data_IF_836495425841
#
_entry.id   IF_836495425841
#
_cell.length_a   1.000
_cell.length_b   1.000
_cell.length_c   1.000
_cell.angle_alpha   90.00
_cell.angle_beta   90.00
_cell.angle_gamma   90.00
#
_symmetry.space_group_name_H-M   'P 1'
#
loop_
_entity.id
_entity.type
_entity.pdbx_description
1 polymer ?
#
# COMPACT_ATOMS: atom_id res chain seq x y z
N UNK A 1 -7.33 -3.94 -27.72
CA UNK A 1 -8.15 -3.56 -26.84
C UNK A 1 -9.56 -2.50 -27.22
N UNK A 2 -10.45 -2.84 -25.91
CA UNK A 2 -11.71 -1.70 -26.44
C UNK A 2 -11.56 -0.57 -25.93
N UNK A 3 -12.24 0.08 -26.91
CA UNK A 3 -12.39 1.66 -26.60
C UNK A 3 -12.58 2.15 -24.98
N UNK A 4 -13.81 1.07 -24.94
CA UNK A 4 -13.78 1.38 -23.27
C UNK A 4 -12.39 1.20 -21.91
N UNK A 5 -11.59 0.28 -22.28
CA UNK A 5 -10.58 -0.69 -21.88
C UNK A 5 -9.89 1.01 -21.66
N UNK A 6 -9.54 1.46 -22.89
CA UNK A 6 -8.44 2.75 -22.70
C UNK A 6 -8.87 3.81 -21.79
N UNK A 7 -10.23 4.42 -22.17
CA UNK A 7 -11.17 5.38 -21.45
C UNK A 7 -10.67 4.81 -19.79
N UNK A 8 -11.07 3.61 -19.64
CA UNK A 8 -11.17 2.89 -17.84
C UNK A 8 -8.75 3.25 -17.92
N UNK A 9 -7.91 3.00 -18.50
CA UNK A 9 -6.56 3.03 -18.29
C UNK A 9 -6.54 4.58 -18.09
N UNK A 10 -7.24 5.54 -18.97
CA UNK A 10 -6.76 7.07 -19.10
C UNK A 10 -7.32 7.91 -17.64
N UNK A 11 -8.74 6.88 -17.00
CA UNK A 11 -9.27 7.66 -16.33
C UNK A 11 -8.58 6.80 -14.71
N UNK A 12 -7.65 5.80 -14.57
CA UNK A 12 -7.18 5.48 -13.49
C UNK A 12 -5.82 6.64 -13.68
N UNK A 13 -4.97 6.69 -14.07
CA UNK A 13 -4.18 7.28 -14.38
C UNK A 13 -4.23 8.69 -13.63
N UNK A 14 -5.10 9.58 -14.53
CA UNK A 14 -5.60 10.65 -14.31
C UNK A 14 -5.81 11.10 -12.42
N UNK A 15 -6.51 9.81 -12.28
CA UNK A 15 -6.76 9.91 -10.43
C UNK A 15 -5.42 9.61 -9.79
N UNK A 16 -4.41 8.46 -10.21
CA UNK A 16 -3.48 8.43 -9.87
C UNK A 16 -2.19 9.50 -9.46
N UNK A 17 -2.54 10.47 -10.56
CA UNK A 17 -2.16 12.05 -10.93
C UNK A 17 -2.37 12.93 -10.10
N UNK A 18 -3.18 12.65 -9.64
CA UNK A 18 -3.59 14.07 -8.42
C UNK A 18 -3.62 13.04 -7.02
N UNK A 19 -3.90 12.02 -6.93
CA UNK A 19 -4.10 10.99 -5.69
C UNK A 19 -3.16 10.22 -5.15
N UNK A 20 -1.96 9.74 -5.89
CA UNK A 20 -0.75 9.28 -5.57
C UNK A 20 0.53 10.06 -4.77
N UNK A 21 0.92 8.81 -3.74
CA UNK A 21 2.21 9.67 -3.35
C UNK A 21 3.05 7.93 -3.83
N UNK A 22 4.47 8.34 -3.34
CA UNK A 22 5.66 7.93 -3.62
C UNK A 22 5.37 6.65 -2.07
N UNK A 23 4.94 5.72 -2.52
CA UNK A 23 5.65 4.18 -1.56
C UNK A 23 6.68 3.08 -2.03
N UNK A 24 7.00 2.44 -0.66
CA UNK A 24 7.99 1.65 -1.33
C UNK A 24 7.36 0.03 -0.53
N UNK A 25 6.93 -0.89 -2.00
CA UNK A 25 6.54 -2.09 -1.41
C UNK A 25 7.89 -3.10 -1.27
N UNK A 26 8.22 -3.36 0.01
CA UNK A 26 8.89 -4.17 0.53
C UNK A 26 8.65 -5.70 0.64
N UNK A 27 9.41 -6.62 -0.02
CA UNK A 27 8.65 -7.97 -0.26
C UNK A 27 9.30 -8.84 1.19
N UNK A 28 8.76 -9.72 1.69
CA UNK A 28 9.40 -10.14 3.09
C UNK A 28 8.95 -11.88 2.88
N UNK A 29 10.27 -12.49 2.70
CA UNK A 29 9.94 -14.14 3.05
C UNK A 29 8.95 -14.59 4.04
N UNK A 30 8.79 -15.41 4.42
CA UNK A 30 7.86 -16.14 5.43
C UNK A 30 8.44 -16.30 6.87
N UNK A 31 9.63 -15.54 6.94
CA UNK A 31 10.41 -15.62 8.10
C UNK A 31 10.70 -14.12 8.79
N UNK A 32 9.94 -13.38 7.48
CA UNK A 32 9.92 -11.49 8.16
C UNK A 32 11.22 -10.69 7.57
N UNK A 33 12.11 -11.79 6.62
CA UNK A 33 13.25 -11.00 6.08
C UNK A 33 12.68 -10.64 4.48
N UNK A 34 13.81 -9.50 3.83
CA UNK A 34 13.89 -9.37 2.76
C UNK A 34 13.99 -10.43 1.77
N UNK A 35 12.79 -10.57 0.80
CA UNK A 35 12.57 -12.16 0.08
C UNK A 35 13.92 -11.40 -1.19
N UNK A 36 14.88 -12.24 -1.36
CA UNK A 36 16.08 -11.72 -2.62
C UNK A 36 15.12 -12.27 -4.08
N UNK A 37 14.41 -12.82 -3.99
CA UNK A 37 13.51 -13.66 -5.07
C UNK A 37 12.47 -12.40 -5.66
N UNK A 38 12.26 -11.48 -4.85
CA UNK A 38 11.29 -9.91 -5.34
C UNK A 38 11.95 -8.71 -4.48
N UNK A 39 12.71 -8.06 -5.57
CA UNK A 39 13.48 -7.08 -5.24
C UNK A 39 11.95 -5.89 -4.94
N UNK A 40 12.37 -4.88 -3.93
CA UNK A 40 11.47 -4.13 -3.27
C UNK A 40 11.19 -3.05 -4.62
N UNK A 41 10.35 -2.28 -4.57
CA UNK A 41 9.47 -1.82 -5.94
C UNK A 41 9.44 -0.15 -4.55
N UNK A 42 10.09 0.74 -5.47
CA UNK A 42 8.98 1.95 -5.49
C UNK A 42 8.35 2.41 -6.56
N UNK A 43 7.08 2.85 -5.86
CA UNK A 43 5.88 3.22 -7.00
C UNK A 43 5.19 4.25 -6.46
N UNK A 44 3.99 5.31 -7.52
CA UNK A 44 3.35 6.11 -7.43
C UNK A 44 2.00 4.84 -6.57
N UNK A 45 1.35 5.00 -5.75
CA UNK A 45 0.03 4.66 -5.56
C UNK A 45 -1.24 5.11 -4.72
N UNK A 46 -1.94 4.88 -4.70
CA UNK A 46 -3.12 5.87 -3.81
C UNK A 46 -3.08 5.21 -2.40
N UNK A 47 -2.63 6.02 -1.50
CA UNK A 47 -2.84 5.38 -0.45
C UNK A 47 -3.99 5.92 1.08
N UNK A 48 -4.78 5.26 1.20
CA UNK A 48 -6.21 5.81 2.35
C UNK A 48 -5.77 4.84 3.63
N UNK A 49 -5.89 5.88 4.39
CA UNK A 49 -5.85 5.53 5.87
C UNK A 49 -7.30 5.90 6.52
N UNK A 50 -8.06 5.50 7.27
CA UNK A 50 -9.33 5.77 7.66
C UNK A 50 -8.81 7.02 8.89
N UNK A 51 -10.03 7.60 8.98
CA UNK A 51 -10.08 8.92 10.16
C UNK A 51 -9.69 8.59 11.45
N UNK A 52 -9.16 6.99 11.93
CA UNK A 52 -8.85 6.81 13.22
C UNK A 52 -7.24 6.71 12.84
N UNK A 53 -6.61 6.59 11.70
CA UNK A 53 -5.29 6.37 11.49
C UNK A 53 -4.26 7.05 12.01
N UNK A 54 -4.14 7.65 13.43
CA UNK A 54 -3.37 8.44 14.17
C UNK A 54 -1.89 7.53 14.13
N UNK A 55 -1.01 8.12 13.54
CA UNK A 55 0.75 7.53 13.39
C UNK A 55 1.10 8.14 14.68
N UNK A 56 0.98 7.19 15.65
CA UNK A 56 2.06 7.25 17.23
C UNK A 56 3.07 6.93 16.34
N UNK A 57 3.91 8.64 16.27
CA UNK A 57 5.15 8.75 16.33
C UNK A 57 5.44 8.83 17.63
N UNK A 58 5.36 7.54 18.64
CA UNK A 58 6.32 7.63 19.95
C UNK A 58 7.70 6.67 19.77
N UNK A 59 8.28 7.15 19.68
CA UNK A 59 10.08 6.55 19.82
C UNK A 59 10.35 7.14 21.08
N UNK A 60 9.41 6.11 22.24
CA UNK A 60 9.61 6.26 23.50
C UNK A 60 8.77 5.67 24.18
N UNK A 61 8.81 4.56 25.40
CA UNK A 61 8.16 4.77 26.75
C UNK A 61 6.94 3.46 25.97
N UNK A 62 7.10 2.45 27.26
CA UNK A 62 5.83 1.74 27.78
C UNK A 62 4.66 2.46 28.40
N UNK A 63 3.51 2.25 27.57
CA UNK A 63 2.01 2.22 28.26
C UNK A 63 1.68 3.46 27.30
N UNK A 64 0.37 2.85 26.22
CA UNK A 64 -0.55 2.88 26.59
C UNK A 64 -1.50 2.56 25.09
N UNK A 65 -2.07 0.74 25.46
CA UNK A 65 -2.94 0.61 24.21
C UNK A 65 -4.27 1.00 24.11
N UNK A 66 -4.45 1.94 23.72
CA UNK A 66 -5.42 2.54 23.69
C UNK A 66 -5.80 1.46 21.69
N UNK A 67 -6.57 0.63 22.09
CA UNK A 67 -7.11 -0.31 20.92
C UNK A 67 -7.87 0.73 19.90
N UNK A 68 -7.79 1.74 19.98
CA UNK A 68 -8.70 2.44 18.89
C UNK A 68 -9.05 1.88 17.12
N UNK A 69 -9.97 0.99 17.30
CA UNK A 69 -10.61 0.32 16.10
C UNK A 69 -9.86 1.13 14.93
N UNK A 70 -8.59 0.49 14.35
CA UNK A 70 -8.31 1.33 13.34
C UNK A 70 -9.07 1.00 12.40
N UNK A 71 -9.79 2.02 11.49
CA UNK A 71 -10.30 2.03 10.16
C UNK A 71 -9.20 1.59 9.34
N UNK A 72 -9.55 0.07 8.48
CA UNK A 72 -8.80 -0.44 7.72
C UNK A 72 -7.76 0.52 6.70
N UNK A 73 -6.82 0.59 6.58
CA UNK A 73 -5.71 1.43 5.22
C UNK A 73 -6.05 0.72 4.27
N UNK A 74 -6.01 1.02 3.12
CA UNK A 74 -5.77 0.79 1.65
C UNK A 74 -4.77 0.86 0.78
N UNK A 75 -4.10 0.59 0.26
CA UNK A 75 -3.53 0.75 -0.89
C UNK A 75 -4.05 -0.15 -2.22
N UNK A 76 -3.91 1.39 -3.08
CA UNK A 76 -4.33 1.01 -4.47
C UNK A 76 -3.56 1.20 -5.55
N UNK A 77 -3.12 -0.02 -6.25
CA UNK A 77 -1.93 -0.07 -7.35
C UNK A 77 -2.56 0.33 -8.59
N UNK A 78 -2.35 1.11 -8.97
CA UNK A 78 -2.89 1.24 -11.30
C UNK A 78 -1.97 -0.81 -11.68
N UNK A 79 -3.12 -1.35 -12.03
CA UNK A 79 -2.75 -2.41 -12.53
C UNK A 79 -2.15 -2.56 -14.00
N UNK A 80 -2.42 -1.13 -14.56
CA UNK A 80 -1.73 -0.67 -15.99
C UNK A 80 -0.12 -0.15 -16.23
N UNK A 81 0.62 -0.10 -14.90
CA UNK A 81 1.28 0.79 -14.40
C UNK A 81 2.10 -0.22 -13.50
N UNK A 82 1.77 -1.23 -12.80
CA UNK A 82 2.02 -1.83 -11.81
C UNK A 82 3.21 -3.02 -12.71
N UNK A 83 4.19 -3.09 -12.32
CA UNK A 83 5.14 -4.30 -13.35
C UNK A 83 6.22 -4.68 -12.26
N UNK A 84 5.92 -4.66 -10.57
CA UNK A 84 6.24 -5.38 -10.34
C UNK A 84 6.12 -6.60 -9.47
N UNK A 85 6.70 -7.44 -8.40
CA UNK A 85 6.39 -8.91 -8.15
C UNK A 85 4.82 -8.25 -6.95
N UNK A 86 4.01 -9.56 -7.57
CA UNK A 86 2.91 -9.39 -6.82
C UNK A 86 2.90 -9.09 -5.44
N UNK A 87 2.25 -8.43 -4.45
CA UNK A 87 2.00 -8.53 -2.99
C UNK A 87 1.28 -9.25 -2.83
N UNK A 88 1.83 -9.87 -1.32
CA UNK A 88 1.50 -11.13 -0.35
C UNK A 88 0.80 -10.05 0.79
N UNK A 89 -0.07 -11.44 1.91
CA UNK A 89 -0.02 -11.32 3.15
C UNK A 89 1.23 -11.33 3.76
N UNK A 90 1.53 -10.25 4.37
CA UNK A 90 2.49 -9.99 5.53
C UNK A 90 3.94 -9.34 4.70
N UNK A 91 3.71 -8.55 3.86
CA UNK A 91 4.53 -7.99 2.88
C UNK A 91 4.83 -6.65 3.60
N UNK A 92 5.16 -5.78 3.36
CA UNK A 92 5.07 -4.54 4.14
C UNK A 92 5.35 -3.15 3.06
N UNK A 93 4.97 -1.91 3.22
CA UNK A 93 4.57 -1.15 2.65
C UNK A 93 4.92 0.11 3.34
N UNK A 94 5.90 0.89 2.68
CA UNK A 94 6.23 2.54 3.35
C UNK A 94 5.61 3.90 2.82
N UNK A 95 5.23 4.77 3.31
CA UNK A 95 5.04 5.80 3.02
C UNK A 95 5.95 6.64 2.80
N UNK A 96 6.29 7.06 1.55
CA UNK A 96 7.95 7.59 1.43
C UNK A 96 7.38 9.15 1.58
N UNK A 97 6.18 9.65 1.27
CA UNK A 97 6.09 11.18 1.75
C UNK A 97 5.69 11.76 2.74
N UNK A 98 5.16 10.44 3.49
CA UNK A 98 4.42 11.09 4.96
C UNK A 98 5.67 11.34 5.68
N UNK A 99 5.67 12.28 6.82
CA UNK A 99 6.15 12.16 8.39
C UNK A 99 6.60 10.93 9.24
N UNK A 100 7.75 10.81 9.20
CA UNK A 100 8.15 9.51 10.29
C UNK A 100 8.42 8.34 8.59
N UNK A 101 7.64 8.42 7.98
CA UNK A 101 7.79 7.33 6.46
C UNK A 101 7.20 6.16 6.72
N UNK A 102 5.76 5.68 7.50
CA UNK A 102 5.60 5.24 8.23
C UNK A 102 5.22 3.54 7.44
N UNK A 103 5.79 2.61 8.18
CA UNK A 103 5.70 1.44 7.93
C UNK A 103 4.28 0.67 8.10
N UNK A 104 3.23 0.18 6.55
CA UNK A 104 2.49 -1.00 7.10
C UNK A 104 2.15 -2.12 6.80
N UNK A 105 1.83 -3.59 7.58
CA UNK A 105 1.86 -4.72 7.12
C UNK A 105 0.75 -4.66 5.64
N UNK A 106 0.67 -6.16 4.89
CA UNK A 106 -0.57 -6.21 4.42
C UNK A 106 -0.85 -7.38 4.20
N UNK A 107 -2.42 -7.20 4.76
CA UNK A 107 -3.05 -7.99 5.41
C UNK A 107 -4.10 -8.70 4.28
N UNK A 108 -4.39 -8.48 3.40
CA UNK A 108 -5.03 -9.45 2.65
C UNK A 108 -4.53 -8.33 1.07
N UNK A 109 -4.65 -9.10 0.19
CA UNK A 109 -4.51 -8.68 -1.31
C UNK A 109 -6.04 -9.25 -2.11
N UNK A 110 -6.41 -8.23 -3.36
CA UNK A 110 -7.58 -8.25 -3.86
C UNK A 110 -7.18 -7.73 -5.50
N UNK A 111 -6.74 -8.72 -6.32
CA UNK A 111 -6.40 -8.44 -7.68
C UNK A 111 -7.87 -8.86 -8.53
N UNK A 112 -9.04 -8.84 -7.91
CA UNK A 112 -9.93 -9.39 -9.01
C UNK A 112 -10.54 -8.04 -9.57
N UNK A 113 -10.18 -6.75 -9.39
CA UNK A 113 -10.64 -5.84 -10.20
C UNK A 113 -9.63 -5.24 -11.49
N UNK A 114 -10.33 -5.11 -12.30
CA UNK A 114 -9.97 -4.87 -13.67
C UNK A 114 -9.12 -3.72 -14.16
N UNK A 115 -8.95 -2.89 -13.14
CA UNK A 115 -8.25 -1.73 -13.07
C UNK A 115 -7.17 -1.84 -11.95
N UNK A 116 -7.17 -2.29 -11.26
CA UNK A 116 -6.56 -2.37 -9.63
C UNK A 116 -6.28 -3.28 -8.74
N UNK A 117 -4.99 -3.27 -8.19
CA UNK A 117 -4.64 -4.12 -6.96
C UNK A 117 -4.83 -3.50 -5.95
N UNK A 118 -6.16 -3.93 -4.95
CA UNK A 118 -6.18 -3.85 -3.70
C UNK A 118 -5.35 -4.07 -2.70
N UNK A 119 -4.50 -3.73 -1.49
CA UNK A 119 -4.28 -4.10 -0.38
C UNK A 119 -4.90 -3.67 0.65
N UNK A 120 -5.36 -4.38 1.68
CA UNK A 120 -5.74 -4.12 2.88
C UNK A 120 -4.77 -4.42 3.91
N UNK A 121 -4.14 -2.98 4.53
CA UNK A 121 -3.13 -2.56 5.19
C UNK A 121 -3.78 -2.54 6.93
N UNK A 122 -2.38 -2.76 7.86
CA UNK A 122 -2.23 -2.95 9.35
C UNK A 122 -1.00 -2.21 9.70
N UNK A 123 -0.95 -1.85 11.08
CA UNK A 123 0.04 -1.33 11.56
C UNK A 123 1.25 -2.25 11.55
N UNK A 124 2.29 -1.90 11.34
CA UNK A 124 3.40 -2.72 11.24
C UNK A 124 4.69 -2.68 12.53
#
# INVERSE_FOLDING_TARGET
MSELDDLRVELTDAVDDVMGEPVLLAFLDGEQQSDPSRENVAVDAVLRCGAGHVFNLSKGSKKERTSLSAEPSFLELARSDYDGPMPRIGDKVQALARAGKPWFEVLDVSDRGASRIILELGEA
#
